data_IF_616063422226
#
_entry.id   IF_616063422226
#
_cell.length_a   1.000
_cell.length_b   1.000
_cell.length_c   1.000
_cell.angle_alpha   90.00
_cell.angle_beta   90.00
_cell.angle_gamma   90.00
#
_symmetry.space_group_name_H-M   'P 1'
#
loop_
_entity.id
_entity.type
_entity.pdbx_description
1 polymer ?
2 non-polymer ?
3 non-polymer ?
4 non-polymer ?
5 water ?
#
# COMPACT_ATOMS: atom_id res chain seq x y z
N UNK A 1 -19.31 18.07 17.91
CA UNK A 1 -18.75 19.45 17.79
C UNK A 1 -19.17 20.01 16.43
N UNK A 2 -19.61 21.28 16.43
CA UNK A 2 -19.98 22.00 15.21
C UNK A 2 -18.89 21.89 14.14
N UNK A 3 -17.69 22.40 14.48
CA UNK A 3 -16.56 22.56 13.54
C UNK A 3 -15.98 21.23 13.05
N UNK A 4 -16.20 20.18 13.84
CA UNK A 4 -15.63 18.86 13.66
C UNK A 4 -16.47 18.11 12.64
N UNK A 5 -17.78 18.24 12.80
CA UNK A 5 -18.70 17.67 11.86
C UNK A 5 -18.58 18.41 10.51
N UNK A 6 -18.28 19.73 10.55
CA UNK A 6 -18.01 20.50 9.35
C UNK A 6 -16.72 20.06 8.65
N UNK A 7 -15.65 19.84 9.43
CA UNK A 7 -14.38 19.42 8.87
C UNK A 7 -14.56 18.02 8.21
N UNK A 8 -15.29 17.13 8.87
CA UNK A 8 -15.55 15.81 8.31
C UNK A 8 -16.30 15.94 7.02
N UNK A 9 -17.30 16.83 7.01
CA UNK A 9 -18.09 17.04 5.80
C UNK A 9 -17.26 17.57 4.63
N UNK A 10 -16.28 18.41 4.90
CA UNK A 10 -15.37 18.88 3.87
C UNK A 10 -14.44 17.75 3.28
N UNK A 11 -13.89 16.97 4.19
CA UNK A 11 -13.05 15.84 3.78
C UNK A 11 -13.88 14.88 2.95
N UNK A 12 -15.08 14.52 3.43
CA UNK A 12 -15.94 13.59 2.65
C UNK A 12 -16.37 14.15 1.30
N UNK A 13 -16.56 15.47 1.16
CA UNK A 13 -16.86 16.04 -0.17
C UNK A 13 -15.67 15.93 -1.11
N UNK A 14 -14.45 16.11 -0.61
CA UNK A 14 -13.25 15.98 -1.43
C UNK A 14 -13.20 14.54 -1.91
N UNK A 15 -13.39 13.57 -0.99
CA UNK A 15 -13.33 12.18 -1.44
C UNK A 15 -14.47 11.76 -2.30
N UNK A 16 -15.67 12.35 -2.17
CA UNK A 16 -16.76 12.08 -3.11
C UNK A 16 -16.41 12.57 -4.53
N UNK A 17 -15.72 13.68 -4.65
CA UNK A 17 -15.25 14.14 -5.95
C UNK A 17 -14.23 13.15 -6.53
N UNK A 18 -13.30 12.73 -5.72
CA UNK A 18 -12.34 11.69 -6.16
C UNK A 18 -13.04 10.45 -6.64
N UNK A 19 -14.02 10.01 -5.86
CA UNK A 19 -14.86 8.82 -6.16
C UNK A 19 -15.51 8.89 -7.53
N UNK A 20 -16.10 10.01 -7.83
CA UNK A 20 -16.66 10.21 -9.17
C UNK A 20 -15.56 10.11 -10.24
N UNK A 21 -14.37 10.68 -10.00
CA UNK A 21 -13.26 10.66 -10.95
C UNK A 21 -12.84 9.18 -11.16
N UNK A 22 -12.74 8.43 -10.06
CA UNK A 22 -12.36 7.03 -10.15
C UNK A 22 -13.39 6.18 -10.94
N UNK A 23 -14.70 6.42 -10.70
CA UNK A 23 -15.72 5.72 -11.41
C UNK A 23 -15.67 6.01 -12.88
N UNK A 24 -15.44 7.27 -13.24
CA UNK A 24 -15.40 7.72 -14.69
C UNK A 24 -14.18 7.03 -15.33
N UNK A 25 -13.06 7.03 -14.58
CA UNK A 25 -11.81 6.37 -15.14
C UNK A 25 -12.04 4.92 -15.38
N UNK A 26 -12.60 4.14 -14.42
CA UNK A 26 -12.79 2.73 -14.59
C UNK A 26 -13.83 2.43 -15.66
N UNK A 27 -14.76 3.35 -15.91
CA UNK A 27 -15.76 3.07 -16.97
C UNK A 27 -15.09 3.06 -18.29
N UNK A 28 -13.99 3.78 -18.45
CA UNK A 28 -13.41 3.79 -19.75
C UNK A 28 -12.12 2.94 -19.97
N UNK A 29 -11.38 2.77 -18.91
CA UNK A 29 -10.05 2.22 -19.02
C UNK A 29 -10.07 0.82 -19.53
N UNK A 30 -9.09 0.50 -20.39
CA UNK A 30 -8.82 -0.87 -20.73
C UNK A 30 -8.60 -1.74 -19.51
N UNK A 31 -9.13 -2.94 -19.52
CA UNK A 31 -8.90 -3.90 -18.41
C UNK A 31 -7.87 -4.92 -18.79
N UNK A 32 -6.95 -5.28 -17.87
CA UNK A 32 -5.96 -6.27 -18.26
C UNK A 32 -6.64 -7.60 -18.56
N UNK A 33 -6.22 -8.22 -19.63
CA UNK A 33 -6.84 -9.48 -20.05
C UNK A 33 -6.08 -10.70 -19.41
N UNK A 34 -6.74 -11.84 -19.53
CA UNK A 34 -6.07 -13.08 -19.16
C UNK A 34 -5.78 -13.22 -17.67
N UNK A 35 -6.71 -12.70 -16.89
CA UNK A 35 -6.66 -12.80 -15.41
C UNK A 35 -7.98 -13.34 -14.87
N UNK A 36 -7.88 -14.11 -13.80
CA UNK A 36 -9.04 -14.57 -13.02
C UNK A 36 -8.96 -13.92 -11.62
N UNK A 37 -10.12 -13.65 -11.06
CA UNK A 37 -10.17 -13.12 -9.69
C UNK A 37 -11.22 -13.94 -8.87
N UNK A 38 -11.01 -13.94 -7.54
CA UNK A 38 -11.86 -14.52 -6.57
C UNK A 38 -12.13 -13.38 -5.57
N UNK A 39 -13.40 -13.08 -5.37
CA UNK A 39 -13.73 -11.84 -4.70
C UNK A 39 -14.39 -12.04 -3.34
N UNK A 40 -14.31 -10.97 -2.53
CA UNK A 40 -15.16 -10.85 -1.34
C UNK A 40 -14.97 -11.97 -0.31
N UNK A 41 -13.72 -12.35 -0.07
CA UNK A 41 -13.49 -13.22 1.01
C UNK A 41 -13.45 -12.45 2.34
N UNK A 42 -14.24 -12.92 3.32
CA UNK A 42 -14.07 -12.33 4.63
C UNK A 42 -12.75 -12.81 5.22
N UNK A 43 -11.99 -11.91 5.81
CA UNK A 43 -10.76 -12.35 6.46
C UNK A 43 -10.83 -12.45 8.02
N UNK A 44 -12.00 -12.14 8.54
CA UNK A 44 -12.31 -12.46 9.90
C UNK A 44 -13.79 -12.75 10.07
N UNK A 45 -14.19 -13.08 11.29
CA UNK A 45 -15.61 -13.37 11.51
C UNK A 45 -16.40 -12.10 11.65
N UNK A 46 -16.68 -11.41 10.54
CA UNK A 46 -17.34 -10.12 10.57
C UNK A 46 -18.12 -9.91 9.30
N UNK A 47 -19.21 -9.17 9.39
CA UNK A 47 -20.00 -8.79 8.22
C UNK A 47 -19.65 -7.38 7.77
N UNK A 48 -18.59 -6.77 8.35
CA UNK A 48 -18.14 -5.44 7.90
C UNK A 48 -17.62 -5.60 6.49
N UNK A 49 -18.25 -4.99 5.50
CA UNK A 49 -17.87 -5.19 4.11
C UNK A 49 -16.44 -4.81 3.82
N UNK A 50 -15.87 -3.90 4.62
CA UNK A 50 -14.46 -3.56 4.45
C UNK A 50 -13.52 -4.61 4.90
N UNK A 51 -13.90 -5.55 5.74
CA UNK A 51 -12.97 -6.61 6.23
C UNK A 51 -13.01 -7.84 5.29
N UNK A 52 -12.83 -7.52 4.05
CA UNK A 52 -12.85 -8.49 2.96
C UNK A 52 -11.65 -8.25 2.03
N UNK A 53 -11.37 -9.24 1.22
CA UNK A 53 -10.20 -9.16 0.27
C UNK A 53 -10.56 -9.82 -1.06
N UNK A 54 -9.74 -9.46 -2.09
CA UNK A 54 -9.80 -10.10 -3.37
C UNK A 54 -8.46 -10.77 -3.63
N UNK A 55 -8.54 -11.84 -4.41
CA UNK A 55 -7.38 -12.56 -4.94
C UNK A 55 -7.41 -12.54 -6.46
N UNK A 56 -6.21 -12.39 -7.06
CA UNK A 56 -6.11 -12.26 -8.52
C UNK A 56 -4.96 -13.21 -8.98
N UNK A 57 -5.15 -13.78 -10.16
CA UNK A 57 -4.20 -14.73 -10.73
C UNK A 57 -4.20 -14.65 -12.28
N UNK A 58 -3.06 -15.05 -12.82
CA UNK A 58 -3.10 -15.21 -14.31
C UNK A 58 -4.12 -16.26 -14.69
N UNK A 59 -4.81 -16.09 -15.81
CA UNK A 59 -5.74 -17.13 -16.22
C UNK A 59 -5.09 -18.48 -16.49
N UNK A 60 -3.91 -18.53 -17.02
CA UNK A 60 -3.24 -19.83 -17.19
C UNK A 60 -2.02 -19.80 -16.33
N UNK A 61 -1.96 -20.63 -15.30
CA UNK A 61 -0.79 -20.62 -14.39
C UNK A 61 0.36 -21.50 -14.91
N UNK A 62 1.57 -20.98 -15.02
CA UNK A 62 2.74 -21.78 -15.37
C UNK A 62 2.96 -22.87 -14.34
N UNK A 63 2.78 -22.48 -13.09
CA UNK A 63 3.09 -23.28 -11.89
C UNK A 63 1.90 -23.32 -10.92
N UNK A 64 1.92 -24.29 -10.00
CA UNK A 64 0.89 -24.49 -8.98
C UNK A 64 0.92 -23.30 -7.99
N UNK A 65 2.09 -22.78 -7.70
CA UNK A 65 2.22 -21.61 -6.83
C UNK A 65 2.99 -20.57 -7.58
N UNK A 66 2.68 -19.30 -7.33
CA UNK A 66 3.32 -18.17 -7.94
C UNK A 66 3.77 -17.18 -6.86
N UNK A 67 4.86 -16.42 -7.09
CA UNK A 67 5.25 -15.43 -6.15
C UNK A 67 4.08 -14.47 -5.82
N UNK A 68 4.11 -13.97 -4.61
CA UNK A 68 3.01 -13.21 -4.06
C UNK A 68 3.19 -11.71 -4.14
N UNK A 69 2.12 -10.98 -4.48
CA UNK A 69 2.13 -9.55 -4.29
C UNK A 69 0.90 -9.27 -3.38
N UNK A 70 1.12 -8.40 -2.38
CA UNK A 70 0.06 -7.98 -1.48
C UNK A 70 -0.02 -6.44 -1.59
N UNK A 71 -1.19 -5.97 -2.01
CA UNK A 71 -1.46 -4.58 -2.27
C UNK A 71 -2.37 -3.91 -1.22
N UNK A 72 -1.90 -2.76 -0.75
CA UNK A 72 -2.63 -1.92 0.21
C UNK A 72 -2.98 -0.63 -0.53
N UNK A 73 -4.26 -0.44 -0.77
CA UNK A 73 -4.76 0.72 -1.51
C UNK A 73 -4.70 2.00 -0.74
N UNK A 74 -4.72 3.10 -1.47
CA UNK A 74 -4.75 4.42 -0.91
C UNK A 74 -6.16 5.02 -0.83
N UNK A 75 -6.22 6.34 -0.70
CA UNK A 75 -7.44 7.07 -0.45
C UNK A 75 -7.46 7.85 0.84
N UNK A 76 -6.33 8.36 1.24
CA UNK A 76 -6.29 9.29 2.34
C UNK A 76 -6.74 8.78 3.67
N UNK A 77 -6.76 7.46 3.87
CA UNK A 77 -7.29 6.79 5.08
C UNK A 77 -8.79 6.83 5.33
N UNK A 78 -9.47 7.65 4.49
CA UNK A 78 -10.91 7.93 4.57
C UNK A 78 -11.74 7.33 3.46
N UNK A 79 -11.07 6.75 2.45
CA UNK A 79 -11.70 6.40 1.18
C UNK A 79 -11.10 5.11 0.65
N UNK A 80 -11.94 4.36 -0.04
CA UNK A 80 -11.45 3.22 -0.86
C UNK A 80 -11.98 1.90 -0.34
N UNK A 81 -11.69 0.84 -1.12
CA UNK A 81 -12.08 -0.49 -0.74
C UNK A 81 -11.25 -1.50 -1.54
N UNK A 82 -11.49 -2.79 -1.37
CA UNK A 82 -10.72 -3.83 -2.06
C UNK A 82 -10.82 -3.78 -3.57
N UNK A 83 -11.80 -3.08 -4.12
CA UNK A 83 -11.94 -2.98 -5.58
C UNK A 83 -11.24 -1.77 -6.21
N UNK A 84 -10.80 -0.83 -5.39
CA UNK A 84 -10.25 0.42 -5.91
C UNK A 84 -9.11 0.23 -6.88
N UNK A 85 -8.15 -0.64 -6.50
CA UNK A 85 -6.99 -0.91 -7.34
C UNK A 85 -7.11 -2.16 -8.15
N UNK A 86 -8.33 -2.53 -8.53
CA UNK A 86 -8.49 -3.78 -9.22
C UNK A 86 -7.70 -3.89 -10.55
N UNK A 87 -7.65 -2.82 -11.36
CA UNK A 87 -6.95 -2.94 -12.66
C UNK A 87 -5.46 -3.08 -12.45
N UNK A 88 -4.91 -2.36 -11.51
CA UNK A 88 -3.48 -2.49 -11.19
C UNK A 88 -3.18 -3.88 -10.69
N UNK A 89 -4.01 -4.39 -9.78
CA UNK A 89 -3.82 -5.77 -9.30
C UNK A 89 -3.95 -6.79 -10.41
N UNK A 90 -4.94 -6.65 -11.31
CA UNK A 90 -5.03 -7.58 -12.43
C UNK A 90 -3.79 -7.52 -13.29
N UNK A 91 -3.28 -6.30 -13.53
CA UNK A 91 -2.06 -6.19 -14.32
C UNK A 91 -0.91 -7.01 -13.69
N UNK A 92 -0.69 -6.79 -12.42
CA UNK A 92 0.41 -7.52 -11.78
C UNK A 92 0.18 -9.03 -11.89
N UNK A 93 -1.05 -9.50 -11.62
CA UNK A 93 -1.37 -10.93 -11.72
C UNK A 93 -1.12 -11.48 -13.13
N UNK A 94 -1.41 -10.68 -14.13
CA UNK A 94 -1.26 -11.11 -15.51
C UNK A 94 0.21 -11.42 -15.87
N UNK A 95 1.13 -10.88 -15.12
CA UNK A 95 2.57 -11.09 -15.25
C UNK A 95 3.06 -12.36 -14.58
N UNK A 96 2.19 -13.16 -14.00
CA UNK A 96 2.53 -14.42 -13.40
C UNK A 96 2.63 -14.44 -11.88
N UNK A 97 1.86 -13.58 -11.23
CA UNK A 97 1.93 -13.40 -9.79
C UNK A 97 0.54 -13.67 -9.17
N UNK A 98 0.54 -14.20 -7.96
CA UNK A 98 -0.65 -14.39 -7.15
C UNK A 98 -0.76 -13.11 -6.32
N UNK A 99 -1.88 -12.41 -6.46
CA UNK A 99 -2.03 -11.07 -5.85
C UNK A 99 -3.21 -11.05 -4.89
N UNK A 100 -3.00 -10.45 -3.75
CA UNK A 100 -4.05 -10.22 -2.79
C UNK A 100 -4.16 -8.73 -2.54
N UNK A 101 -5.39 -8.24 -2.52
CA UNK A 101 -5.66 -6.87 -2.11
C UNK A 101 -6.83 -6.82 -1.12
N UNK A 102 -6.66 -6.09 -0.01
CA UNK A 102 -7.60 -6.09 1.07
C UNK A 102 -8.31 -4.77 1.20
N UNK A 103 -9.52 -4.85 1.72
CA UNK A 103 -10.18 -3.71 2.36
C UNK A 103 -9.69 -3.54 3.77
N UNK A 104 -9.88 -2.33 4.28
CA UNK A 104 -9.64 -2.03 5.70
C UNK A 104 -10.63 -0.96 6.06
N UNK A 105 -11.05 -1.00 7.32
CA UNK A 105 -11.99 0.03 7.78
C UNK A 105 -11.40 1.44 7.62
N UNK A 106 -12.29 2.44 7.47
CA UNK A 106 -11.88 3.75 7.10
C UNK A 106 -12.04 4.73 8.30
N UNK A 107 -11.20 5.73 8.32
CA UNK A 107 -11.42 6.88 9.28
C UNK A 107 -12.74 7.46 8.82
N UNK A 108 -13.52 8.00 9.76
CA UNK A 108 -13.22 8.21 11.17
C UNK A 108 -13.84 7.09 12.03
N UNK A 109 -14.36 6.03 11.44
CA UNK A 109 -14.93 4.92 12.20
C UNK A 109 -13.93 4.06 12.97
N UNK A 110 -12.73 3.99 12.47
CA UNK A 110 -11.60 3.46 13.22
C UNK A 110 -10.50 4.55 13.23
N UNK A 111 -9.42 4.23 13.93
CA UNK A 111 -8.21 5.00 13.86
C UNK A 111 -7.11 4.13 13.22
N UNK A 112 -5.88 4.65 13.25
CA UNK A 112 -4.77 3.95 12.56
C UNK A 112 -4.60 2.55 13.07
N UNK A 113 -4.76 2.34 14.39
CA UNK A 113 -4.61 0.99 14.93
C UNK A 113 -5.59 0.01 14.31
N UNK A 114 -6.86 0.41 14.15
CA UNK A 114 -7.93 -0.47 13.56
C UNK A 114 -7.48 -0.79 12.11
N UNK A 115 -6.93 0.16 11.41
CA UNK A 115 -6.48 -0.05 9.98
C UNK A 115 -5.35 -1.06 9.92
N UNK A 116 -4.36 -0.90 10.80
CA UNK A 116 -3.25 -1.82 10.90
C UNK A 116 -3.67 -3.21 11.32
N UNK A 117 -4.63 -3.29 12.23
CA UNK A 117 -5.15 -4.60 12.66
C UNK A 117 -5.86 -5.30 11.50
N UNK A 118 -6.64 -4.52 10.74
CA UNK A 118 -7.32 -5.11 9.55
C UNK A 118 -6.32 -5.64 8.56
N UNK A 119 -5.31 -4.84 8.28
CA UNK A 119 -4.25 -5.33 7.33
C UNK A 119 -3.55 -6.57 7.82
N UNK A 120 -3.14 -6.61 9.11
CA UNK A 120 -2.50 -7.80 9.63
C UNK A 120 -3.44 -9.02 9.62
N UNK A 121 -4.75 -8.80 9.82
CA UNK A 121 -5.68 -9.92 9.73
C UNK A 121 -5.80 -10.49 8.33
N UNK A 122 -5.74 -9.60 7.30
CA UNK A 122 -5.70 -10.08 5.91
C UNK A 122 -4.43 -10.83 5.62
N UNK A 123 -3.31 -10.40 6.20
CA UNK A 123 -2.03 -11.15 5.98
C UNK A 123 -2.10 -12.51 6.67
N UNK A 124 -2.61 -12.55 7.92
CA UNK A 124 -2.80 -13.77 8.63
C UNK A 124 -3.73 -14.73 7.91
N UNK A 125 -4.85 -14.24 7.39
CA UNK A 125 -5.70 -15.05 6.54
C UNK A 125 -4.91 -15.67 5.40
N UNK A 126 -4.15 -14.83 4.71
CA UNK A 126 -3.38 -15.35 3.57
C UNK A 126 -2.36 -16.41 4.02
N UNK A 127 -1.75 -16.21 5.18
CA UNK A 127 -0.79 -17.21 5.65
C UNK A 127 -1.47 -18.55 5.90
N UNK A 128 -2.75 -18.60 6.26
CA UNK A 128 -3.50 -19.84 6.49
C UNK A 128 -4.02 -20.45 5.18
N UNK A 129 -4.53 -19.62 4.27
CA UNK A 129 -5.31 -20.06 3.13
C UNK A 129 -4.69 -19.85 1.78
N UNK A 130 -3.64 -19.01 1.68
CA UNK A 130 -3.05 -18.65 0.43
C UNK A 130 -2.36 -19.81 -0.25
N UNK A 131 -1.47 -20.46 0.46
CA UNK A 131 -0.72 -21.54 -0.28
C UNK A 131 -1.55 -22.59 -0.94
N UNK A 132 -2.63 -23.01 -0.30
CA UNK A 132 -3.51 -24.02 -0.89
C UNK A 132 -4.13 -23.60 -2.20
N UNK A 133 -4.17 -22.27 -2.49
CA UNK A 133 -4.78 -21.78 -3.71
C UNK A 133 -3.85 -21.03 -4.62
N UNK A 134 -2.52 -21.22 -4.44
CA UNK A 134 -1.58 -20.66 -5.36
C UNK A 134 -0.58 -19.66 -4.94
N UNK A 135 -0.63 -19.25 -3.68
CA UNK A 135 0.31 -18.25 -3.22
C UNK A 135 1.61 -18.87 -2.67
N UNK A 136 2.72 -18.43 -3.26
CA UNK A 136 4.03 -18.73 -2.72
C UNK A 136 4.40 -17.69 -1.74
N UNK A 137 4.31 -18.00 -0.44
CA UNK A 137 4.63 -17.03 0.56
C UNK A 137 6.11 -16.97 1.00
N UNK A 138 6.98 -17.68 0.28
CA UNK A 138 8.42 -17.51 0.50
C UNK A 138 8.96 -16.29 -0.23
N UNK A 139 8.20 -15.80 -1.21
CA UNK A 139 8.59 -14.68 -2.00
C UNK A 139 7.38 -13.76 -2.04
N UNK A 140 7.50 -12.64 -1.29
CA UNK A 140 6.35 -11.73 -1.05
C UNK A 140 6.79 -10.30 -1.34
N UNK A 141 6.04 -9.65 -2.24
CA UNK A 141 6.18 -8.23 -2.50
C UNK A 141 4.99 -7.51 -1.80
N UNK A 142 5.28 -6.61 -0.86
CA UNK A 142 4.29 -5.77 -0.21
C UNK A 142 4.31 -4.43 -0.89
N UNK A 143 3.16 -3.93 -1.37
CA UNK A 143 3.12 -2.64 -2.04
C UNK A 143 1.93 -1.87 -1.62
N UNK A 144 2.10 -0.57 -1.57
CA UNK A 144 1.03 0.36 -1.28
C UNK A 144 1.21 1.67 -1.97
N UNK A 145 0.07 2.31 -2.27
CA UNK A 145 0.11 3.64 -2.92
C UNK A 145 -0.47 4.72 -2.04
N UNK A 146 0.26 5.86 -1.97
CA UNK A 146 -0.17 7.05 -1.18
C UNK A 146 -0.42 6.85 0.40
N UNK A 147 -1.66 7.01 0.93
CA UNK A 147 -1.94 6.48 2.26
C UNK A 147 -1.73 4.98 2.40
N UNK A 148 -1.90 4.22 1.30
CA UNK A 148 -1.56 2.83 1.33
C UNK A 148 -0.05 2.60 1.43
N UNK A 149 0.78 3.49 0.86
CA UNK A 149 2.21 3.44 1.06
C UNK A 149 2.66 3.76 2.50
N UNK A 150 1.98 4.68 3.11
CA UNK A 150 2.15 4.92 4.56
C UNK A 150 1.88 3.64 5.29
N UNK A 151 0.73 3.03 5.05
CA UNK A 151 0.34 1.85 5.79
C UNK A 151 1.30 0.72 5.53
N UNK A 152 1.72 0.50 4.26
CA UNK A 152 2.66 -0.53 3.95
C UNK A 152 4.00 -0.29 4.70
N UNK A 153 4.46 0.96 4.77
CA UNK A 153 5.74 1.25 5.38
C UNK A 153 5.67 0.92 6.87
N UNK A 154 4.52 1.21 7.48
CA UNK A 154 4.32 0.83 8.93
C UNK A 154 4.21 -0.64 9.15
N UNK A 155 3.46 -1.37 8.32
CA UNK A 155 3.29 -2.80 8.43
C UNK A 155 4.67 -3.50 8.33
N UNK A 156 5.53 -3.00 7.41
CA UNK A 156 6.89 -3.57 7.22
C UNK A 156 7.71 -3.47 8.53
N UNK A 157 7.57 -2.39 9.24
CA UNK A 157 8.30 -2.22 10.50
C UNK A 157 7.69 -3.02 11.63
N UNK A 158 6.37 -2.98 11.70
CA UNK A 158 5.65 -3.71 12.77
C UNK A 158 5.92 -5.17 12.68
N UNK A 159 5.97 -5.75 11.50
CA UNK A 159 6.23 -7.14 11.35
C UNK A 159 7.60 -7.55 11.92
N UNK A 160 8.56 -6.62 12.02
CA UNK A 160 9.87 -6.97 12.49
C UNK A 160 10.04 -6.74 14.01
N UNK A 161 9.08 -6.12 14.67
CA UNK A 161 9.28 -5.57 16.02
C UNK A 161 8.24 -6.06 17.01
N UNK A 162 8.67 -6.82 18.01
CA UNK A 162 7.76 -7.28 19.07
C UNK A 162 7.10 -6.09 19.82
N UNK A 163 7.86 -5.05 20.07
CA UNK A 163 7.34 -3.91 20.77
C UNK A 163 6.21 -3.22 19.95
N UNK A 164 6.45 -3.04 18.64
CA UNK A 164 5.38 -2.40 17.81
C UNK A 164 4.19 -3.31 17.64
N UNK A 165 4.43 -4.57 17.51
CA UNK A 165 3.32 -5.55 17.53
C UNK A 165 2.46 -5.37 18.78
N UNK A 166 3.10 -5.23 19.95
CA UNK A 166 2.30 -5.05 21.18
C UNK A 166 1.55 -3.77 21.11
N UNK A 167 2.20 -2.69 20.68
CA UNK A 167 1.52 -1.37 20.68
C UNK A 167 0.31 -1.33 19.71
N UNK A 168 0.47 -1.95 18.53
CA UNK A 168 -0.59 -1.99 17.59
C UNK A 168 -1.58 -3.13 17.77
N UNK A 169 -1.34 -4.00 18.74
CA UNK A 169 -2.27 -5.09 19.04
C UNK A 169 -2.34 -6.10 17.91
N UNK A 170 -1.20 -6.47 17.32
CA UNK A 170 -1.14 -7.52 16.24
C UNK A 170 -0.07 -8.52 16.59
N UNK A 171 -0.19 -9.69 16.02
CA UNK A 171 0.87 -10.71 16.07
C UNK A 171 1.59 -10.71 14.76
N UNK A 172 2.84 -11.10 14.79
CA UNK A 172 3.60 -11.28 13.55
C UNK A 172 2.89 -12.35 12.72
N UNK A 173 3.07 -12.26 11.41
CA UNK A 173 2.60 -13.30 10.53
C UNK A 173 3.78 -14.20 10.15
N UNK A 174 3.46 -15.41 9.70
CA UNK A 174 4.47 -16.45 9.48
C UNK A 174 5.04 -16.40 8.03
N UNK A 175 5.32 -15.22 7.53
CA UNK A 175 6.08 -15.05 6.32
C UNK A 175 6.72 -13.70 6.41
N UNK A 176 7.67 -13.42 5.51
CA UNK A 176 8.43 -12.16 5.57
C UNK A 176 8.15 -11.44 4.25
N UNK A 177 8.52 -10.20 4.16
CA UNK A 177 8.45 -9.41 2.92
C UNK A 177 9.81 -9.41 2.23
N UNK A 178 9.84 -9.85 0.99
CA UNK A 178 11.02 -9.83 0.16
C UNK A 178 11.43 -8.41 -0.28
N UNK A 179 10.43 -7.58 -0.55
CA UNK A 179 10.61 -6.24 -1.00
C UNK A 179 9.36 -5.46 -0.57
N UNK A 180 9.52 -4.22 -0.22
CA UNK A 180 8.42 -3.33 0.09
C UNK A 180 8.52 -2.15 -0.88
N UNK A 181 7.52 -2.07 -1.77
CA UNK A 181 7.47 -1.05 -2.82
C UNK A 181 6.40 0.02 -2.51
N UNK A 182 6.85 1.24 -2.36
CA UNK A 182 5.95 2.35 -1.99
C UNK A 182 5.76 3.23 -3.18
N UNK A 183 4.53 3.48 -3.56
CA UNK A 183 4.24 4.32 -4.70
C UNK A 183 3.66 5.66 -4.18
N UNK A 184 4.37 6.74 -4.39
CA UNK A 184 4.01 8.07 -3.92
C UNK A 184 3.50 8.05 -2.48
N UNK A 185 4.31 7.46 -1.57
CA UNK A 185 3.78 7.28 -0.24
C UNK A 185 3.62 8.61 0.50
N UNK A 186 2.69 8.63 1.45
CA UNK A 186 2.56 9.69 2.47
C UNK A 186 3.09 9.15 3.79
N UNK A 187 4.35 8.80 3.80
CA UNK A 187 4.89 8.07 4.92
C UNK A 187 5.21 8.91 6.14
N UNK A 188 5.26 10.26 5.95
CA UNK A 188 5.50 11.20 7.05
C UNK A 188 4.33 12.16 7.21
N UNK A 189 3.16 11.65 7.66
CA UNK A 189 1.95 12.47 7.64
C UNK A 189 2.12 13.74 8.51
N UNK A 190 3.04 13.71 9.47
CA UNK A 190 3.20 14.93 10.38
C UNK A 190 3.77 16.11 9.61
N UNK A 191 4.42 15.86 8.48
CA UNK A 191 4.90 16.90 7.57
C UNK A 191 3.87 17.36 6.57
N UNK A 192 2.64 16.86 6.63
CA UNK A 192 1.63 17.24 5.63
C UNK A 192 1.47 18.80 5.54
N UNK A 193 1.57 19.51 6.69
CA UNK A 193 1.39 21.00 6.65
C UNK A 193 2.35 21.86 5.79
N UNK A 194 3.52 21.34 5.42
CA UNK A 194 4.49 22.13 4.72
C UNK A 194 4.41 22.00 3.17
N UNK A 195 3.37 21.32 2.70
CA UNK A 195 3.06 21.29 1.24
C UNK A 195 1.70 21.93 1.04
N UNK A 196 1.30 22.07 -0.22
CA UNK A 196 -0.03 22.59 -0.57
C UNK A 196 -0.92 21.42 -0.98
N UNK A 197 -2.23 21.68 -1.06
CA UNK A 197 -3.26 20.71 -1.52
C UNK A 197 -4.35 20.53 -0.46
N UNK A 198 -5.44 19.84 -0.84
CA UNK A 198 -6.54 19.50 0.10
C UNK A 198 -6.04 18.78 1.41
N UNK A 199 -5.25 17.70 1.29
CA UNK A 199 -4.88 16.92 2.49
C UNK A 199 -4.02 17.72 3.45
N UNK A 200 -3.03 18.42 2.86
CA UNK A 200 -2.11 19.28 3.61
C UNK A 200 -2.88 20.39 4.41
N UNK A 201 -3.79 21.09 3.74
CA UNK A 201 -4.63 22.13 4.42
C UNK A 201 -5.44 21.58 5.61
N UNK A 202 -6.02 20.38 5.43
CA UNK A 202 -6.84 19.70 6.43
C UNK A 202 -6.03 18.78 7.38
N UNK A 203 -4.74 19.01 7.41
CA UNK A 203 -3.77 18.07 7.95
C UNK A 203 -4.02 17.79 9.41
N UNK A 204 -4.32 18.81 10.20
CA UNK A 204 -4.35 18.53 11.63
C UNK A 204 -5.53 17.61 11.91
N UNK A 205 -6.60 17.75 11.14
CA UNK A 205 -7.76 16.90 11.25
C UNK A 205 -7.46 15.43 10.85
N UNK A 206 -6.75 15.25 9.74
CA UNK A 206 -6.27 13.90 9.36
C UNK A 206 -5.42 13.22 10.49
N UNK A 207 -4.51 14.00 11.02
CA UNK A 207 -3.62 13.52 12.05
C UNK A 207 -4.38 13.13 13.33
N UNK A 208 -5.36 13.94 13.69
CA UNK A 208 -6.22 13.62 14.81
C UNK A 208 -7.04 12.36 14.65
N UNK A 209 -7.62 12.16 13.48
CA UNK A 209 -8.39 10.98 13.22
C UNK A 209 -7.45 9.75 13.13
N UNK A 210 -6.28 9.91 12.57
CA UNK A 210 -5.33 8.80 12.51
C UNK A 210 -4.96 8.36 13.92
N UNK A 211 -4.68 9.33 14.84
CA UNK A 211 -4.23 8.94 16.16
C UNK A 211 -5.35 8.50 17.06
N UNK A 212 -6.58 8.96 16.80
CA UNK A 212 -7.70 8.72 17.67
C UNK A 212 -7.50 9.21 19.09
N UNK A 213 -6.64 10.20 19.26
CA UNK A 213 -6.25 10.75 20.60
C UNK A 213 -5.27 9.90 21.38
N UNK A 214 -4.89 8.75 20.83
CA UNK A 214 -3.97 7.89 21.55
C UNK A 214 -2.57 8.39 21.33
N UNK A 215 -1.88 8.80 22.40
CA UNK A 215 -0.53 9.31 22.28
C UNK A 215 0.49 8.30 21.80
N UNK A 216 0.25 7.00 22.06
CA UNK A 216 1.12 6.01 21.50
C UNK A 216 1.01 5.96 19.98
N UNK A 217 -0.13 6.26 19.41
CA UNK A 217 -0.26 6.33 17.94
C UNK A 217 0.40 7.61 17.42
N UNK A 218 0.17 8.70 18.15
CA UNK A 218 0.85 9.98 17.79
C UNK A 218 2.34 9.75 17.69
N UNK A 219 2.94 8.99 18.61
CA UNK A 219 4.36 8.70 18.63
C UNK A 219 4.85 7.65 17.65
N UNK A 220 3.90 7.06 16.91
CA UNK A 220 4.27 6.03 15.93
C UNK A 220 3.41 6.15 14.62
N UNK A 221 3.09 7.38 14.23
CA UNK A 221 2.24 7.73 13.03
C UNK A 221 3.14 7.79 11.78
N UNK A 222 4.45 8.05 11.95
CA UNK A 222 5.36 8.36 10.84
C UNK A 222 6.34 7.24 10.69
N UNK A 223 6.70 6.91 9.46
CA UNK A 223 7.75 5.90 9.24
C UNK A 223 9.01 6.20 10.03
N UNK A 224 9.41 7.47 10.09
CA UNK A 224 10.59 7.85 10.81
C UNK A 224 10.51 7.45 12.29
N UNK A 225 9.27 7.27 12.83
CA UNK A 225 9.09 6.84 14.24
C UNK A 225 9.09 5.37 14.40
N UNK A 226 8.71 4.57 13.38
CA UNK A 226 8.73 3.12 13.53
C UNK A 226 9.97 2.42 12.97
N UNK A 227 10.79 3.13 12.22
CA UNK A 227 11.94 2.56 11.54
C UNK A 227 13.12 2.23 12.49
N UNK A 228 13.15 2.92 13.60
CA UNK A 228 14.38 3.01 14.47
C UNK A 228 14.73 1.66 15.01
N UNK A 229 15.93 1.18 14.67
CA UNK A 229 16.52 0.05 15.36
C UNK A 229 16.24 -1.29 14.75
N UNK A 230 15.62 -1.32 13.54
CA UNK A 230 15.12 -2.57 13.05
C UNK A 230 15.86 -3.01 11.86
N UNK A 231 15.95 -4.31 11.66
CA UNK A 231 16.52 -4.80 10.44
C UNK A 231 15.34 -5.09 9.51
N UNK A 232 15.31 -4.32 8.44
CA UNK A 232 14.15 -4.26 7.51
C UNK A 232 14.45 -4.96 6.19
N UNK A 233 13.37 -5.34 5.47
CA UNK A 233 13.58 -5.70 4.10
C UNK A 233 14.06 -4.51 3.26
N UNK A 234 14.45 -4.80 2.04
CA UNK A 234 14.70 -3.72 1.10
C UNK A 234 13.38 -3.06 0.62
N UNK A 235 13.50 -1.76 0.36
CA UNK A 235 12.41 -0.90 -0.10
C UNK A 235 12.65 -0.48 -1.52
N UNK A 236 11.55 -0.14 -2.21
CA UNK A 236 11.65 0.51 -3.54
C UNK A 236 10.71 1.69 -3.56
N UNK A 237 11.21 2.86 -3.86
CA UNK A 237 10.43 4.07 -3.79
C UNK A 237 10.16 4.52 -5.22
N UNK A 238 8.87 4.60 -5.53
CA UNK A 238 8.33 4.95 -6.86
C UNK A 238 7.56 6.21 -6.79
N UNK A 239 7.75 7.08 -7.80
CA UNK A 239 7.02 8.34 -7.84
C UNK A 239 7.67 9.27 -8.83
N UNK A 240 7.69 10.56 -8.50
CA UNK A 240 8.33 11.49 -9.41
C UNK A 240 8.07 12.91 -9.08
N UNK A 241 8.79 13.81 -9.80
CA UNK A 241 8.69 15.21 -9.51
C UNK A 241 7.35 15.82 -9.88
N UNK A 242 6.47 15.17 -10.66
CA UNK A 242 5.13 15.63 -10.86
C UNK A 242 4.09 14.97 -9.94
N UNK A 243 4.51 14.17 -8.97
CA UNK A 243 3.65 13.74 -7.88
C UNK A 243 3.29 14.93 -6.98
N UNK A 244 2.04 15.22 -6.78
CA UNK A 244 1.65 16.27 -5.89
C UNK A 244 2.22 16.03 -4.47
N UNK A 245 2.51 14.78 -4.11
CA UNK A 245 3.20 14.44 -2.83
C UNK A 245 4.67 14.20 -2.95
N UNK A 246 5.35 14.80 -3.91
CA UNK A 246 6.77 14.54 -4.10
C UNK A 246 7.55 14.93 -2.83
N UNK A 247 7.13 15.98 -2.12
CA UNK A 247 7.87 16.34 -0.93
C UNK A 247 7.93 15.21 0.08
N UNK A 248 6.86 14.43 0.17
CA UNK A 248 6.89 13.22 1.01
C UNK A 248 7.94 12.19 0.61
N UNK A 249 8.10 11.94 -0.71
CA UNK A 249 9.12 11.09 -1.18
C UNK A 249 10.53 11.64 -0.84
N UNK A 250 10.71 12.95 -1.02
CA UNK A 250 12.00 13.58 -0.62
C UNK A 250 12.26 13.39 0.89
N UNK A 251 11.26 13.59 1.69
CA UNK A 251 11.37 13.39 3.15
C UNK A 251 11.70 11.97 3.47
N UNK A 252 11.01 11.01 2.84
CA UNK A 252 11.32 9.61 3.06
C UNK A 252 12.71 9.18 2.69
N UNK A 253 13.26 9.73 1.60
CA UNK A 253 14.60 9.37 1.27
C UNK A 253 15.62 9.76 2.44
N UNK A 254 15.42 10.91 2.98
CA UNK A 254 16.25 11.35 4.07
C UNK A 254 16.14 10.41 5.27
N UNK A 255 14.91 9.97 5.58
CA UNK A 255 14.72 8.93 6.64
C UNK A 255 15.40 7.62 6.31
N UNK A 256 15.29 7.19 5.02
CA UNK A 256 15.97 6.02 4.58
C UNK A 256 17.50 6.15 4.80
N UNK A 257 18.05 7.28 4.40
CA UNK A 257 19.51 7.46 4.46
C UNK A 257 19.96 7.46 5.89
N UNK A 258 19.23 8.14 6.76
CA UNK A 258 19.61 8.24 8.19
C UNK A 258 19.54 6.94 8.95
N UNK A 259 18.68 6.02 8.48
CA UNK A 259 18.49 4.77 9.13
C UNK A 259 19.11 3.61 8.42
N UNK A 260 19.92 3.88 7.41
CA UNK A 260 20.62 2.81 6.64
C UNK A 260 19.70 1.72 6.07
N UNK A 261 18.54 2.18 5.61
CA UNK A 261 17.60 1.32 4.88
C UNK A 261 18.17 0.98 3.53
N UNK A 262 18.04 -0.27 3.12
CA UNK A 262 18.40 -0.74 1.78
C UNK A 262 17.26 -0.34 0.84
N UNK A 263 17.58 0.45 -0.18
CA UNK A 263 16.51 0.87 -1.14
C UNK A 263 17.01 1.10 -2.52
N UNK A 264 16.06 1.03 -3.48
CA UNK A 264 16.23 1.56 -4.83
C UNK A 264 15.06 2.48 -5.13
N UNK A 265 15.16 3.23 -6.23
CA UNK A 265 14.17 4.19 -6.58
C UNK A 265 13.80 4.06 -8.03
N UNK A 266 12.59 4.52 -8.33
CA UNK A 266 12.12 4.75 -9.71
C UNK A 266 11.35 6.04 -9.65
N UNK A 267 12.05 7.16 -9.69
CA UNK A 267 11.44 8.50 -9.54
C UNK A 267 11.54 9.20 -10.85
N UNK A 268 10.42 9.52 -11.44
CA UNK A 268 10.39 10.11 -12.74
C UNK A 268 10.74 11.61 -12.64
N UNK A 269 11.56 12.10 -13.58
CA UNK A 269 11.82 13.56 -13.62
C UNK A 269 10.67 14.35 -14.19
N UNK A 270 10.62 15.63 -13.88
CA UNK A 270 9.59 16.51 -14.40
C UNK A 270 9.56 16.54 -15.91
N UNK A 271 10.73 16.39 -16.51
CA UNK A 271 10.87 16.37 -17.96
C UNK A 271 10.15 15.21 -18.61
N UNK A 272 9.87 14.13 -17.87
CA UNK A 272 9.11 13.00 -18.41
C UNK A 272 7.59 13.26 -18.49
N UNK A 273 7.15 14.40 -18.05
CA UNK A 273 5.87 14.89 -18.45
C UNK A 273 4.86 15.16 -17.30
N UNK A 274 3.86 15.98 -17.57
CA UNK A 274 2.90 16.35 -16.59
C UNK A 274 1.86 15.26 -16.27
N UNK A 275 1.76 14.28 -17.19
CA UNK A 275 0.83 13.19 -16.99
C UNK A 275 1.28 12.22 -15.90
N UNK A 276 2.56 12.27 -15.50
CA UNK A 276 3.10 11.30 -14.51
C UNK A 276 2.82 11.88 -13.13
N UNK A 277 1.52 11.94 -12.88
CA UNK A 277 0.96 12.51 -11.66
C UNK A 277 1.01 11.51 -10.49
N UNK A 278 0.47 11.94 -9.34
CA UNK A 278 0.35 11.06 -8.17
C UNK A 278 -0.25 9.76 -8.59
N UNK A 279 0.43 8.70 -8.19
CA UNK A 279 0.05 7.33 -8.36
C UNK A 279 -0.37 6.93 -9.77
N UNK A 280 0.28 7.51 -10.78
CA UNK A 280 -0.16 7.33 -12.18
C UNK A 280 -0.08 5.87 -12.60
N UNK A 281 0.90 5.18 -12.07
CA UNK A 281 1.13 3.74 -12.46
C UNK A 281 0.16 2.73 -11.91
N UNK A 282 -0.53 3.14 -10.89
CA UNK A 282 -1.64 2.43 -10.29
C UNK A 282 -2.99 2.78 -11.01
N UNK A 283 -3.20 4.06 -11.29
CA UNK A 283 -4.43 4.51 -11.94
C UNK A 283 -4.53 4.16 -13.41
N UNK A 284 -3.41 4.08 -14.13
CA UNK A 284 -3.38 3.74 -15.56
C UNK A 284 -2.30 2.74 -15.87
N UNK A 285 -2.61 1.48 -15.57
CA UNK A 285 -1.67 0.38 -15.86
C UNK A 285 -1.21 0.33 -17.28
N UNK A 286 -2.08 0.84 -18.19
CA UNK A 286 -1.88 0.59 -19.61
C UNK A 286 -0.88 1.58 -20.23
N UNK A 287 -0.57 2.67 -19.54
CA UNK A 287 0.33 3.60 -20.16
C UNK A 287 1.74 2.96 -20.23
N UNK A 288 2.53 3.29 -21.28
CA UNK A 288 3.94 2.80 -21.36
C UNK A 288 4.81 3.08 -20.14
N UNK A 289 4.70 4.25 -19.53
CA UNK A 289 5.49 4.52 -18.31
C UNK A 289 5.06 3.72 -17.10
N UNK A 290 3.79 3.38 -17.06
CA UNK A 290 3.23 2.56 -16.02
C UNK A 290 3.72 1.12 -16.17
N UNK A 291 3.62 0.59 -17.39
CA UNK A 291 4.19 -0.72 -17.66
C UNK A 291 5.67 -0.76 -17.32
N UNK A 292 6.46 0.28 -17.69
CA UNK A 292 7.87 0.26 -17.39
C UNK A 292 8.10 0.26 -15.89
N UNK A 293 7.35 1.10 -15.17
CA UNK A 293 7.47 1.22 -13.70
C UNK A 293 7.11 -0.12 -13.00
N UNK A 294 5.97 -0.67 -13.38
CA UNK A 294 5.45 -1.83 -12.75
C UNK A 294 6.29 -3.07 -13.02
N UNK A 295 6.73 -3.20 -14.29
CA UNK A 295 7.68 -4.31 -14.60
C UNK A 295 8.99 -4.08 -13.89
N UNK A 296 9.47 -2.83 -13.74
CA UNK A 296 10.72 -2.63 -13.03
C UNK A 296 10.61 -3.06 -11.58
N UNK A 297 9.49 -2.76 -10.97
CA UNK A 297 9.15 -3.28 -9.62
C UNK A 297 9.16 -4.80 -9.56
N UNK A 298 8.50 -5.45 -10.49
CA UNK A 298 8.37 -6.92 -10.46
C UNK A 298 9.77 -7.52 -10.72
N UNK A 299 10.55 -6.87 -11.59
CA UNK A 299 11.92 -7.40 -11.82
C UNK A 299 12.85 -7.22 -10.62
N UNK A 300 12.70 -6.14 -9.84
CA UNK A 300 13.46 -5.95 -8.65
C UNK A 300 13.08 -7.06 -7.67
N UNK A 301 11.78 -7.29 -7.55
CA UNK A 301 11.25 -8.36 -6.68
C UNK A 301 11.85 -9.71 -7.07
N UNK A 302 11.80 -9.99 -8.33
CA UNK A 302 12.30 -11.28 -8.86
C UNK A 302 13.80 -11.40 -8.57
N UNK A 303 14.54 -10.33 -8.72
CA UNK A 303 15.99 -10.41 -8.48
C UNK A 303 16.31 -10.71 -7.00
N UNK A 304 15.56 -10.07 -6.07
CA UNK A 304 15.69 -10.26 -4.66
C UNK A 304 15.26 -11.68 -4.33
N UNK A 305 14.21 -12.21 -5.01
CA UNK A 305 13.70 -13.55 -4.75
C UNK A 305 14.78 -14.59 -5.15
N UNK A 306 15.39 -14.37 -6.30
CA UNK A 306 16.41 -15.29 -6.85
C UNK A 306 17.61 -15.31 -5.92
N UNK A 307 17.99 -14.17 -5.45
CA UNK A 307 19.12 -14.10 -4.52
C UNK A 307 18.83 -14.84 -3.26
N UNK A 308 17.60 -14.69 -2.77
CA UNK A 308 17.18 -15.44 -1.58
C UNK A 308 17.28 -16.95 -1.88
N UNK A 309 16.79 -17.40 -3.02
CA UNK A 309 16.83 -18.84 -3.34
C UNK A 309 18.28 -19.41 -3.44
N UNK A 310 19.18 -18.60 -4.02
CA UNK A 310 20.61 -18.98 -4.11
C UNK A 310 21.19 -19.10 -2.70
N UNK A 311 20.80 -18.19 -1.82
CA UNK A 311 21.28 -18.06 -0.48
C UNK A 311 20.76 -19.28 0.33
N UNK A 312 19.64 -19.82 -0.10
CA UNK A 312 18.98 -20.86 0.68
C UNK A 312 19.16 -22.21 0.00
N UNK A 313 20.11 -22.25 -0.91
CA UNK A 313 20.47 -23.51 -1.59
C UNK A 313 19.25 -24.12 -2.19
N UNK A 314 18.40 -23.26 -2.78
CA UNK A 314 17.11 -23.70 -3.36
C UNK A 314 16.90 -23.12 -4.75
N UNK A 315 17.93 -23.00 -5.59
CA UNK A 315 17.78 -22.25 -6.89
C UNK A 315 17.05 -23.10 -7.92
#
# INVERSE_FOLDING_TARGET
MADEEAMLAKVQASWAQTAARDKARYADERVPEDVHWETEYRYEQSADPQQTLNLYYPAKRRNATMPTVIDIHGGGWFYGDRNLNRNYCRYLASQGYAVMGMGYRLLPDVDLRGQIQDIFASLRWLSHFGPQRGFDLDHVLLTGDSAGGHLASLVACIQQSAELQELFGVSRVNFNFTLVALVCPVAEPSKLPEAAGDMSDMAAFYLDKLSGGDQALVDHLNFSQVVKGLDLPPFMLIGGQNDSFYLQSQALLKVFDANHVTYTTKLWPASAGPHLKHVFNVQHWEWPESIETNLEMLRTFDALSKQQDQAEENEFE
#
